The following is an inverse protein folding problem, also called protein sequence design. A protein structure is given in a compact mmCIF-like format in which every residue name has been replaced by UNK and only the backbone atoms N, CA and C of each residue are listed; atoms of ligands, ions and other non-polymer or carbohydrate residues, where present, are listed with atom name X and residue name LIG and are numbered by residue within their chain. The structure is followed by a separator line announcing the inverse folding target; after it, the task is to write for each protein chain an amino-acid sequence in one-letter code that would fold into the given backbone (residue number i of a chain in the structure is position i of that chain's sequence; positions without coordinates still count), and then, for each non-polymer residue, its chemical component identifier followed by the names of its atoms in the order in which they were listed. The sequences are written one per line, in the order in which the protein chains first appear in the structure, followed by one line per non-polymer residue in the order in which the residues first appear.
data_IF_315034830659
#
_entry.id   IF_315034830659
#
_cell.length_a   1.000
_cell.length_b   1.000
_cell.length_c   1.000
_cell.angle_alpha   90.00
_cell.angle_beta   90.00
_cell.angle_gamma   90.00
#
_symmetry.space_group_name_H-M   'P 1'
#
loop_
_entity.id
_entity.type
_entity.pdbx_description
1 polymer ?
#
# COMPACT_ATOMS: atom_id res chain seq x y z
N UNK A 1 -1.05 -15.25 5.45
CA UNK A 1 0.94 -15.30 4.49
C UNK A 1 1.29 -14.19 4.59
N UNK A 2 2.77 -14.34 4.92
CA UNK A 2 3.58 -13.04 4.82
C UNK A 2 3.90 -12.79 3.22
N UNK A 3 4.36 -11.69 3.01
CA UNK A 3 4.47 -11.08 1.42
C UNK A 3 5.72 -12.15 1.00
N UNK A 4 5.56 -12.23 -0.03
CA UNK A 4 6.36 -13.53 -0.69
C UNK A 4 7.81 -13.42 -0.43
N UNK A 5 8.57 -14.38 -0.39
CA UNK A 5 9.87 -14.38 0.17
C UNK A 5 10.80 -13.54 -1.19
N UNK A 6 10.09 -13.21 -2.32
CA UNK A 6 10.89 -12.47 -3.23
C UNK A 6 10.41 -11.43 -4.13
N UNK A 7 9.60 -10.28 -3.31
CA UNK A 7 9.48 -9.06 -3.40
C UNK A 7 10.61 -8.27 -3.32
N UNK A 8 11.39 -8.21 -4.77
CA UNK A 8 12.45 -7.61 -5.13
C UNK A 8 12.25 -6.08 -5.40
N UNK A 9 11.45 -5.72 -5.89
CA UNK A 9 12.02 -4.27 -6.44
C UNK A 9 10.09 -3.96 -6.06
N UNK A 10 9.56 -2.45 -6.63
CA UNK A 10 8.39 -1.82 -6.23
C UNK A 10 8.48 -0.75 -7.42
N UNK A 11 9.30 -0.89 -8.66
CA UNK A 11 9.13 0.06 -9.37
C UNK A 11 8.64 -0.87 -10.47
N UNK A 12 7.65 -0.09 -11.43
CA UNK A 12 7.06 -0.72 -12.24
C UNK A 12 7.86 -1.61 -13.50
N UNK A 13 8.90 -0.87 -13.92
CA UNK A 13 9.80 -0.79 -14.83
C UNK A 13 10.38 -2.37 -14.76
N UNK A 14 10.91 -2.53 -13.04
CA UNK A 14 11.59 -3.79 -13.07
C UNK A 14 11.41 -5.23 -12.70
N UNK A 15 9.96 -5.20 -12.24
CA UNK A 15 8.82 -6.23 -12.08
C UNK A 15 8.71 -7.12 -12.88
N UNK A 16 9.24 -8.34 -12.19
CA UNK A 16 8.98 -9.63 -12.59
C UNK A 16 7.66 -10.92 -12.15
N UNK A 17 7.81 -11.78 -12.48
CA UNK A 17 6.49 -13.45 -12.27
C UNK A 17 7.33 -13.35 -11.04
N UNK A 18 7.94 -13.59 -10.16
CA UNK A 18 8.66 -13.73 -9.09
C UNK A 18 7.93 -12.68 -8.04
N UNK A 19 7.55 -11.48 -8.61
CA UNK A 19 6.82 -10.46 -7.75
C UNK A 19 5.66 -10.27 -7.95
N UNK A 20 5.20 -11.77 -8.14
CA UNK A 20 3.17 -11.57 -8.40
C UNK A 20 3.00 -12.05 -7.36
N UNK A 21 1.84 -11.87 -6.19
CA UNK A 21 1.08 -11.62 -5.00
C UNK A 21 -0.10 -12.23 -5.32
N UNK A 22 -0.37 -12.72 -4.32
CA UNK A 22 -1.53 -13.28 -4.06
C UNK A 22 -1.76 -12.84 -2.66
N UNK A 23 -2.81 -12.10 -2.22
CA UNK A 23 -3.37 -11.79 -1.13
C UNK A 23 -4.37 -11.39 -0.85
N UNK A 24 -5.40 -12.70 -1.70
CA UNK A 24 -7.19 -13.17 -1.17
C UNK A 24 -6.75 -13.73 0.03
N UNK A 25 -7.69 -12.76 0.74
CA UNK A 25 -7.73 -13.75 2.57
C UNK A 25 -6.43 -13.57 3.41
N UNK A 26 -5.36 -12.93 3.09
CA UNK A 26 -4.24 -12.48 3.80
C UNK A 26 -4.52 -12.31 4.93
N UNK A 27 -3.64 -12.87 5.76
CA UNK A 27 -3.49 -13.02 7.32
C UNK A 27 -2.22 -12.46 7.36
N UNK A 28 -2.31 -10.43 7.79
CA UNK A 28 -0.58 -10.19 7.82
C UNK A 28 -1.03 -8.37 7.91
N UNK A 29 0.65 -7.99 7.49
CA UNK A 29 0.69 -5.95 7.66
C UNK A 29 -0.54 -5.66 6.75
N UNK A 30 -0.18 -6.31 5.87
CA UNK A 30 -1.35 -5.81 4.89
C UNK A 30 -2.95 -5.70 4.78
N UNK A 31 -3.32 -6.27 5.54
CA UNK A 31 -4.56 -7.01 6.60
C UNK A 31 -5.10 -6.01 7.28
N UNK A 32 -4.16 -5.17 7.52
CA UNK A 32 -4.24 -3.90 9.03
C UNK A 32 -4.55 -2.79 7.73
N UNK A 33 -4.35 -2.54 6.71
CA UNK A 33 -5.29 -1.54 5.88
C UNK A 33 -6.21 -1.69 5.12
N UNK A 34 -6.46 -2.72 4.62
CA UNK A 34 -7.91 -2.68 4.25
C UNK A 34 -9.10 -2.97 5.58
N UNK A 35 -9.87 -1.69 5.82
CA UNK A 35 -10.23 -1.40 7.00
C UNK A 35 -11.48 -0.67 6.25
N UNK A 36 -13.09 -1.59 6.24
CA UNK A 36 -14.18 -0.59 6.28
C UNK A 36 -14.41 0.13 7.42
N UNK A 37 -14.86 1.37 6.68
CA UNK A 37 -15.52 2.45 8.26
C UNK A 37 -16.59 1.72 8.08
N UNK A 38 -17.18 1.80 9.30
CA UNK A 38 -17.99 1.12 9.66
C UNK A 38 -19.37 2.46 9.68
N UNK A 39 -19.20 3.38 9.63
CA UNK A 39 -20.27 4.91 9.88
C UNK A 39 -19.87 6.10 9.11
N UNK A 40 -20.78 6.56 8.33
CA UNK A 40 -20.03 7.58 7.28
C UNK A 40 -20.39 8.77 8.33
N UNK A 41 -21.00 8.92 9.43
CA UNK A 41 -21.09 9.72 10.13
C UNK A 41 -19.51 10.30 10.98
N UNK A 42 -18.92 11.31 10.13
CA UNK A 42 -17.68 11.99 10.74
C UNK A 42 -18.30 12.24 12.13
N UNK A 43 -17.32 11.36 13.11
CA UNK A 43 -17.08 11.73 14.65
C UNK A 43 -16.88 13.10 14.80
N UNK A 44 -17.44 14.37 15.26
CA UNK A 44 -16.75 15.29 15.83
C UNK A 44 -15.48 16.08 15.67
N UNK A 45 -14.51 16.67 15.03
CA UNK A 45 -13.52 16.85 14.70
C UNK A 45 -13.00 17.17 16.35
N UNK A 46 -13.58 17.87 17.12
CA UNK A 46 -13.11 17.71 18.79
C UNK A 46 -13.31 16.65 19.17
N UNK A 47 -13.97 15.59 18.82
CA UNK A 47 -14.04 14.02 19.49
C UNK A 47 -12.34 13.34 19.48
N UNK A 48 -11.64 13.88 17.98
CA UNK A 48 -10.83 13.38 17.98
C UNK A 48 -9.33 13.52 18.83
N UNK A 49 -9.46 14.82 19.67
CA UNK A 49 -8.72 14.84 21.09
C UNK A 49 -9.03 14.17 22.17
N UNK A 50 -10.23 13.65 22.04
CA UNK A 50 -10.54 11.96 23.46
C UNK A 50 -10.21 10.72 22.37
N UNK A 51 -9.71 10.59 21.47
CA UNK A 51 -9.30 9.05 21.25
C UNK A 51 -10.40 8.31 20.82
N UNK A 52 -11.48 9.24 20.28
CA UNK A 52 -12.18 8.33 19.57
C UNK A 52 -11.91 7.92 18.07
N UNK A 53 -11.63 7.01 17.38
CA UNK A 53 -11.20 7.21 15.97
C UNK A 53 -12.40 6.49 15.63
N UNK A 54 -12.46 6.75 14.12
CA UNK A 54 -13.60 5.96 13.37
C UNK A 54 -13.86 4.77 13.82
N UNK A 55 -14.84 4.36 13.54
CA UNK A 55 -15.21 3.25 14.17
C UNK A 55 -14.83 2.23 12.63
N UNK A 56 -13.87 1.20 12.68
CA UNK A 56 -13.23 0.42 11.07
C UNK A 56 -13.40 -1.15 11.55
N UNK A 57 -14.13 -1.59 10.62
CA UNK A 57 -14.07 -3.38 10.61
C UNK A 57 -12.84 -3.67 9.89
N UNK A 58 -12.13 -4.56 10.61
CA UNK A 58 -11.36 -5.57 9.62
C UNK A 58 -11.94 -6.07 8.53
N UNK A 59 -11.93 -6.19 7.53
CA UNK A 59 -12.27 -6.84 6.56
C UNK A 59 -11.12 -7.77 5.68
N UNK A 60 -11.37 -8.41 4.94
CA UNK A 60 -10.54 -9.46 4.16
C UNK A 60 -10.22 -9.05 2.96
N UNK A 61 -8.98 -9.15 2.54
CA UNK A 61 -9.17 -8.97 0.83
C UNK A 61 -9.85 -9.80 0.24
N UNK A 62 -10.53 -9.09 -1.10
CA UNK A 62 -11.36 -9.74 -1.94
C UNK A 62 -10.96 -11.23 -2.13
N UNK A 63 -11.76 -12.12 -3.12
CA UNK A 63 -11.13 -13.16 -3.61
C UNK A 63 -10.60 -12.99 -4.82
N UNK A 64 -9.70 -13.02 -5.74
CA UNK A 64 -8.62 -13.49 -6.76
C UNK A 64 -8.00 -11.91 -6.49
N UNK A 65 -7.36 -11.53 -5.30
CA UNK A 65 -6.96 -10.06 -4.45
C UNK A 65 -5.24 -10.59 -5.20
N UNK A 66 -4.83 -10.75 -6.38
CA UNK A 66 -3.53 -11.06 -7.51
C UNK A 66 -2.97 -10.15 -8.18
N UNK A 67 -1.65 -9.70 -7.80
CA UNK A 67 -1.13 -8.77 -8.71
C UNK A 67 0.54 -8.05 -8.12
N UNK A 68 0.36 -7.08 -8.49
CA UNK A 68 1.97 -6.30 -7.95
C UNK A 68 1.66 -5.10 -7.59
N UNK A 69 2.65 -5.46 -6.67
CA UNK A 69 3.05 -4.22 -5.71
C UNK A 69 4.10 -3.43 -6.33
N UNK A 70 3.33 -1.98 -6.14
CA UNK A 70 4.16 -0.72 -7.11
C UNK A 70 3.93 0.20 -6.33
N UNK A 71 5.35 1.20 -6.31
CA UNK A 71 4.94 3.02 -6.33
C UNK A 71 4.82 3.55 -7.14
N UNK A 72 3.12 4.03 -6.67
CA UNK A 72 2.86 5.21 -7.68
C UNK A 72 2.86 6.76 -6.60
N UNK A 73 4.03 7.36 -7.83
CA UNK A 73 4.63 8.50 -7.72
C UNK A 73 4.17 9.73 -8.83
N UNK A 74 3.10 10.17 -8.16
CA UNK A 74 2.65 11.29 -9.61
C UNK A 74 3.50 12.37 -9.72
N UNK A 75 3.78 12.34 -11.09
CA UNK A 75 4.81 13.73 -11.64
C UNK A 75 5.02 15.09 -11.15
N UNK A 76 3.73 15.40 -10.76
CA UNK A 76 3.17 16.48 -11.00
C UNK A 76 3.53 16.79 -9.70
N UNK A 77 2.89 15.93 -8.56
CA UNK A 77 3.38 16.01 -6.84
C UNK A 77 4.50 16.11 -5.64
N UNK A 78 4.48 16.37 -4.66
CA UNK A 78 5.38 16.21 -3.61
C UNK A 78 5.82 14.90 -3.75
N UNK A 79 7.06 14.23 -3.85
CA UNK A 79 7.36 12.77 -3.17
C UNK A 79 6.83 12.46 -1.76
N UNK A 80 6.35 13.43 -1.21
CA UNK A 80 5.23 12.47 0.06
C UNK A 80 3.71 12.43 -0.23
N UNK A 81 3.69 12.84 -1.79
CA UNK A 81 2.67 12.59 -2.09
C UNK A 81 2.39 10.79 -3.00
N UNK A 82 3.72 10.34 -2.86
CA UNK A 82 4.06 9.11 -3.16
C UNK A 82 3.28 7.97 -2.30
N UNK A 83 2.33 6.72 -3.06
CA UNK A 83 1.99 5.84 -2.36
C UNK A 83 2.19 4.25 -3.00
N UNK A 84 2.39 3.42 -1.76
CA UNK A 84 2.41 1.98 -2.29
C UNK A 84 0.88 1.28 -2.91
N UNK A 85 0.83 1.13 -3.97
CA UNK A 85 -0.41 0.31 -4.23
C UNK A 85 -0.43 -1.19 -4.93
N UNK A 86 -1.41 -1.98 -5.09
CA UNK A 86 -1.91 -2.89 -5.65
C UNK A 86 -2.37 -2.99 -6.86
N UNK A 87 -1.48 -3.11 -7.77
CA UNK A 87 -2.21 -3.31 -9.43
C UNK A 87 -2.40 -4.71 -9.19
N UNK A 88 -3.88 -5.02 -9.90
CA UNK A 88 -4.89 -6.46 -9.90
C UNK A 88 -4.16 -6.95 -11.62
N UNK A 89 -4.06 -8.08 -11.56
CA UNK A 89 -3.93 -8.23 -12.93
C UNK A 89 -4.39 -9.85 -12.86
N UNK A 90 -4.59 -10.22 -14.26
CA UNK A 90 -5.14 -11.60 -15.21
C UNK A 90 -3.71 -12.78 -14.99
N UNK A 91 -2.69 -12.12 -14.88
CA UNK A 91 -1.20 -13.09 -14.50
C UNK A 91 -0.20 -12.39 -14.01
N UNK A 92 1.00 -13.34 -13.76
CA UNK A 92 2.25 -12.95 -13.14
C UNK A 92 3.14 -12.41 -14.44
N UNK A 93 2.52 -12.49 -15.47
CA UNK A 93 3.70 -11.74 -16.84
C UNK A 93 2.91 -9.93 -16.14
N UNK A 94 4.19 -9.05 -15.87
CA UNK A 94 4.21 -8.15 -16.08
C UNK A 94 3.55 -7.03 -16.50
N UNK A 95 3.73 -7.72 -18.12
CA UNK A 95 3.02 -6.92 -19.09
C UNK A 95 1.87 -6.97 -19.29
N UNK A 96 1.34 -7.37 -17.98
CA UNK A 96 -0.34 -7.27 -18.04
C UNK A 96 -0.36 -6.21 -16.66
N UNK A 97 0.43 -5.54 -16.43
CA UNK A 97 0.22 -4.10 -15.64
C UNK A 97 -0.49 -3.22 -16.19
N UNK A 98 -0.28 -2.87 -17.43
CA UNK A 98 -1.17 -1.99 -18.65
C UNK A 98 -2.45 -2.17 -18.21
N UNK A 99 -2.93 -3.39 -17.98
CA UNK A 99 -4.29 -3.58 -18.82
C UNK A 99 -5.23 -3.92 -17.34
N UNK A 100 -4.24 -4.17 -16.17
CA UNK A 100 -4.80 -4.21 -14.91
C UNK A 100 -5.57 -3.00 -14.18
N UNK A 101 -5.92 -3.54 -13.30
CA UNK A 101 -6.70 -2.34 -12.16
C UNK A 101 -6.05 -1.84 -10.96
N UNK A 102 -6.19 -1.00 -9.97
CA UNK A 102 -5.56 -0.76 -8.78
C UNK A 102 -6.92 -1.17 -8.41
N UNK A 103 -6.43 -2.12 -7.12
CA UNK A 103 -7.14 -2.92 -5.75
C UNK A 103 -8.20 -1.72 -5.65
N UNK A 104 -9.62 -1.74 -5.19
CA UNK A 104 -10.21 -0.42 -4.66
C UNK A 104 -11.11 -1.01 -3.43
N UNK A 105 -10.96 0.39 -2.51
CA UNK A 105 -11.71 0.44 -1.23
C UNK A 105 -13.00 0.39 -1.33
N UNK A 106 -14.16 -0.32 -0.62
CA UNK A 106 -15.44 0.10 -0.60
C UNK A 106 -16.10 1.14 -1.44
N UNK A 107 -15.38 2.41 -1.07
CA UNK A 107 -15.46 3.83 -1.46
C UNK A 107 -14.92 4.40 -2.46
N UNK A 108 -14.57 3.30 -3.77
CA UNK A 108 -14.44 3.38 -4.80
C UNK A 108 -13.02 4.22 -5.32
N UNK A 109 -12.14 4.38 -4.22
CA UNK A 109 -10.55 5.07 -4.05
C UNK A 109 -9.75 3.58 -4.38
N UNK A 110 -8.45 3.68 -4.96
CA UNK A 110 -7.49 2.94 -5.04
C UNK A 110 -7.15 2.56 -3.37
N UNK A 111 -7.15 1.29 -2.94
CA UNK A 111 -6.03 1.17 -1.82
C UNK A 111 -5.02 1.47 -1.76
N UNK A 112 -4.48 2.03 -1.00
CA UNK A 112 -2.77 2.42 -1.07
C UNK A 112 -2.55 2.68 0.47
N UNK A 113 -1.36 2.45 0.69
CA UNK A 113 -0.21 3.15 1.83
C UNK A 113 0.34 4.35 1.34
N UNK A 114 0.69 5.21 2.24
CA UNK A 114 1.16 6.40 1.77
C UNK A 114 2.60 6.36 2.28
N UNK A 115 3.37 7.25 1.59
CA UNK A 115 5.18 7.23 1.98
C UNK A 115 5.45 7.17 3.40
N UNK A 116 4.90 8.49 3.70
CA UNK A 116 4.72 8.91 5.11
C UNK A 116 4.76 7.76 6.18
N UNK A 117 3.28 6.76 5.86
CA UNK A 117 3.00 5.83 6.61
C UNK A 117 4.29 4.69 6.35
N UNK A 118 5.09 4.39 5.43
CA UNK A 118 5.91 3.13 5.48
C UNK A 118 7.28 3.45 5.88
N UNK A 119 7.38 5.26 5.89
CA UNK A 119 8.54 5.76 6.92
C UNK A 119 8.74 5.58 8.41
N UNK A 120 7.45 5.49 8.67
CA UNK A 120 7.09 6.12 10.45
C UNK A 120 6.75 4.90 11.21
N UNK A 121 6.26 3.53 10.32
CA UNK A 121 6.44 2.00 11.06
C UNK A 121 7.06 1.14 10.89
N UNK A 122 7.30 0.69 12.21
CA UNK A 122 8.50 -0.33 11.87
C UNK A 122 8.03 -1.53 11.31
N UNK A 123 6.65 -2.02 11.54
CA UNK A 123 6.54 -3.29 10.42
C UNK A 123 6.53 -2.77 8.77
N UNK A 124 6.64 -1.72 8.29
CA UNK A 124 7.15 -1.36 6.58
C UNK A 124 8.60 -1.54 6.52
N UNK A 125 9.50 -1.36 7.35
CA UNK A 125 11.09 -1.39 6.86
C UNK A 125 11.35 -2.43 6.31
N UNK A 126 10.72 -3.43 5.77
CA UNK A 126 10.98 -4.50 4.53
C UNK A 126 11.07 -3.69 3.27
N UNK A 127 9.45 -3.07 3.36
CA UNK A 127 9.26 -1.76 1.77
C UNK A 127 9.74 -0.84 1.91
N UNK A 128 10.26 -0.18 2.50
CA UNK A 128 11.62 1.09 2.68
C UNK A 128 13.00 0.62 1.98
N UNK A 129 13.22 -0.62 2.37
CA UNK A 129 14.95 -1.30 2.14
C UNK A 129 14.66 -1.40 0.67
N UNK A 130 13.56 -2.06 0.12
CA UNK A 130 13.31 -2.20 -1.01
C UNK A 130 13.26 -0.66 -2.28
N UNK A 131 12.71 0.02 -1.72
CA UNK A 131 12.83 1.39 -2.26
C UNK A 131 14.01 2.12 -2.32
N UNK A 132 14.60 1.82 -1.25
CA UNK A 132 16.24 2.72 -1.09
C UNK A 132 17.10 1.51 -2.32
N UNK A 133 17.17 0.30 -2.41
CA UNK A 133 17.52 -0.29 -3.29
C UNK A 133 17.00 -0.21 -4.63
N UNK A 134 16.00 0.49 -4.92
CA UNK A 134 15.37 0.79 -6.20
C UNK A 134 15.48 2.06 -6.78
N UNK A 135 16.38 2.90 -5.23
CA UNK A 135 16.52 4.30 -5.85
C UNK A 135 15.12 5.42 -6.07
N UNK A 136 14.15 4.76 -5.17
CA UNK A 136 12.98 5.45 -5.25
C UNK A 136 12.55 6.10 -3.95
N UNK A 137 13.73 5.75 -3.25
CA UNK A 137 13.18 6.89 -1.85
C UNK A 137 13.56 7.91 -1.78
N UNK A 138 12.06 8.32 -1.30
CA UNK A 138 12.36 10.04 -1.46
C UNK A 138 13.72 10.87 -0.77
N UNK A 139 14.22 11.66 -1.18
CA UNK A 139 16.11 12.21 -0.58
C UNK A 139 15.56 12.82 0.31
N UNK A 140 14.01 13.53 0.51
CA UNK A 140 14.16 14.80 1.32
C UNK A 140 13.46 13.94 2.70
N UNK A 141 13.38 13.02 3.11
CA UNK A 141 13.23 12.38 4.22
C UNK A 141 14.20 11.64 5.63
N UNK A 142 15.45 12.64 5.50
CA UNK A 142 16.38 12.23 6.84
C UNK A 142 15.85 13.06 7.73
N UNK A 143 14.55 13.96 7.47
CA UNK A 143 14.18 14.92 8.94
C UNK A 143 13.18 14.22 10.05
N UNK A 144 12.81 12.85 9.43
CA UNK A 144 11.29 12.33 10.02
C UNK A 144 11.58 11.34 11.10
N UNK A 145 12.66 11.41 10.77
CA UNK A 145 13.55 9.98 11.90
C UNK A 145 13.88 10.94 13.37
N UNK A 146 12.87 11.56 13.64
CA UNK A 146 13.26 12.02 15.33
C UNK A 146 11.70 11.93 15.66
N UNK A 147 11.70 10.77 16.60
CA UNK A 147 10.48 10.55 18.31
C UNK A 147 10.38 9.24 18.19
#
# INVERSE_FOLDING_TARGET
RQLPAELTTLDPARLTSANYLDISNCEGPLRQQFRRVQSKQIPDPHMRQYGLHLRTSDIVFPDNTRGFLYLNSPSDQSPLAASLRLRITGSDDPRTMAEGHDLLMDYGLPWKIPILELLSRARYKNFMKILTEDGLAPPELKLVAVS
#
